data_IF_246109775845
#
_entry.id   IF_246109775845
#
_cell.length_a   1.000
_cell.length_b   1.000
_cell.length_c   1.000
_cell.angle_alpha   90.00
_cell.angle_beta   90.00
_cell.angle_gamma   90.00
#
_symmetry.space_group_name_H-M   'P 1'
#
loop_
_entity.id
_entity.type
_entity.pdbx_description
1 polymer ?
#
# COMPACT_ATOMS: atom_id res chain seq x y z
N UNK A 1 2.50 -8.62 -12.66
CA UNK A 1 3.04 -8.91 -10.90
C UNK A 1 3.39 -7.26 -10.43
N UNK A 2 2.22 -7.09 -9.48
CA UNK A 2 2.61 -5.97 -9.27
C UNK A 2 4.01 -5.45 -8.77
N UNK A 3 4.34 -3.87 -8.91
CA UNK A 3 6.02 -3.53 -8.16
C UNK A 3 5.13 -2.56 -6.78
N UNK A 4 6.39 -2.49 -6.17
CA UNK A 4 6.87 -1.83 -5.32
C UNK A 4 8.04 -1.29 -4.89
N UNK A 5 7.72 0.33 -4.81
CA UNK A 5 9.71 1.14 -4.62
C UNK A 5 8.95 2.14 -3.07
N UNK A 6 10.56 2.02 -2.83
CA UNK A 6 10.50 2.84 -1.27
C UNK A 6 12.01 3.61 -1.24
N UNK A 7 11.94 4.47 -0.65
CA UNK A 7 13.08 5.33 -0.04
C UNK A 7 12.55 5.72 1.81
N UNK A 8 13.40 5.27 2.52
CA UNK A 8 13.45 5.87 3.83
C UNK A 8 14.87 6.81 3.84
N UNK A 9 14.78 7.99 4.84
CA UNK A 9 15.88 8.94 4.93
C UNK A 9 16.11 8.96 6.34
N UNK A 10 17.33 9.23 6.89
CA UNK A 10 17.89 9.45 8.00
C UNK A 10 17.17 10.63 8.50
N UNK A 11 17.01 10.50 9.83
CA UNK A 11 16.67 11.64 10.86
C UNK A 11 18.14 13.14 10.76
N UNK A 12 16.94 14.02 10.10
CA UNK A 12 17.81 15.37 9.66
C UNK A 12 18.08 15.23 8.54
N UNK A 13 17.97 14.67 8.16
CA UNK A 13 18.47 14.34 6.03
C UNK A 13 16.66 14.93 5.66
N UNK A 14 16.55 15.99 4.44
CA UNK A 14 15.68 16.40 3.30
C UNK A 14 14.87 15.36 3.61
N UNK A 15 12.88 15.73 3.40
CA UNK A 15 12.00 14.97 3.03
C UNK A 15 12.33 14.75 1.57
N UNK A 16 11.55 12.95 1.51
CA UNK A 16 12.00 12.72 -0.07
C UNK A 16 10.85 13.50 -0.87
N UNK A 17 11.04 13.94 -2.07
CA UNK A 17 9.92 14.44 -2.64
C UNK A 17 9.15 13.45 -3.40
N UNK A 18 7.96 13.56 -3.52
CA UNK A 18 6.75 13.04 -4.08
C UNK A 18 6.99 12.52 -6.03
N UNK A 19 7.48 13.80 -6.69
CA UNK A 19 8.06 13.58 -7.45
C UNK A 19 9.15 12.48 -8.20
N UNK A 20 10.04 12.34 -6.74
CA UNK A 20 10.73 11.03 -7.04
C UNK A 20 9.60 9.88 -7.18
N UNK A 21 9.12 9.80 -5.98
CA UNK A 21 8.42 8.68 -6.49
C UNK A 21 7.42 8.09 -7.10
N UNK A 22 7.11 9.40 -8.29
CA UNK A 22 6.49 9.45 -9.48
C UNK A 22 7.30 8.60 -10.77
N UNK A 23 8.71 9.33 -10.53
CA UNK A 23 9.90 8.43 -11.37
C UNK A 23 10.03 7.26 -11.06
N UNK A 24 10.06 6.69 -9.81
CA UNK A 24 10.73 5.20 -9.23
C UNK A 24 9.19 4.58 -10.06
N UNK A 25 8.01 5.04 -9.83
CA UNK A 25 7.20 4.15 -10.35
C UNK A 25 6.77 4.33 -12.12
N UNK A 26 7.07 5.43 -12.47
CA UNK A 26 7.55 4.98 -14.28
C UNK A 26 8.67 3.94 -14.24
N UNK A 27 9.56 3.84 -13.60
CA UNK A 27 10.52 2.79 -14.14
C UNK A 27 9.67 1.16 -13.98
N UNK A 28 8.79 1.23 -12.96
CA UNK A 28 8.20 0.05 -12.61
C UNK A 28 7.01 -0.27 -13.45
N UNK A 29 6.70 0.89 -14.01
CA UNK A 29 5.25 0.64 -15.03
C UNK A 29 5.06 -0.68 -15.72
N UNK A 30 5.46 -1.47 -16.04
CA UNK A 30 5.64 -2.84 -16.86
C UNK A 30 5.53 -3.62 -15.81
N UNK A 31 5.66 -3.92 -14.82
CA UNK A 31 5.29 -4.48 -13.50
C UNK A 31 3.39 -4.34 -13.35
N UNK A 32 2.85 -3.11 -13.03
CA UNK A 32 2.00 -2.72 -13.15
C UNK A 32 1.05 -1.73 -13.48
N UNK A 33 0.50 -1.97 -14.74
CA UNK A 33 0.66 -0.72 -16.17
C UNK A 33 -1.09 -0.32 -15.48
N UNK A 34 -1.94 -1.40 -14.35
CA UNK A 34 -3.54 -0.82 -14.14
C UNK A 34 -3.25 0.46 -13.10
N UNK A 35 -2.85 0.09 -12.39
CA UNK A 35 -2.82 1.33 -11.09
C UNK A 35 -1.83 1.81 -10.71
N UNK A 36 -1.60 2.99 -9.84
CA UNK A 36 -0.27 3.16 -9.11
C UNK A 36 -1.11 4.28 -8.25
N UNK A 37 0.19 4.31 -6.91
CA UNK A 37 0.43 5.48 -6.34
C UNK A 37 1.53 5.58 -5.57
N UNK A 38 1.73 6.82 -4.85
CA UNK A 38 2.38 7.37 -3.93
C UNK A 38 2.31 8.23 -2.56
N UNK A 39 2.65 7.59 -1.61
CA UNK A 39 3.21 8.01 -0.67
C UNK A 39 4.37 8.91 -0.05
N UNK A 40 4.07 10.37 0.12
CA UNK A 40 5.47 11.09 0.90
C UNK A 40 5.13 11.16 2.02
N UNK A 41 5.96 11.13 2.76
CA UNK A 41 6.39 12.38 4.44
C UNK A 41 7.82 13.06 4.48
N UNK A 42 7.81 12.88 5.02
CA UNK A 42 9.06 13.81 5.98
C UNK A 42 10.09 13.25 6.14
N UNK A 43 10.09 11.31 5.91
CA UNK A 43 11.15 10.20 6.23
C UNK A 43 10.98 9.09 5.41
N UNK A 44 9.44 9.28 4.96
CA UNK A 44 9.44 8.04 3.94
C UNK A 44 8.66 8.45 2.28
N UNK A 45 9.19 7.22 1.55
CA UNK A 45 8.56 7.79 0.13
C UNK A 45 7.61 6.09 -0.17
N UNK A 46 6.81 5.39 -0.23
CA UNK A 46 6.05 4.61 -0.81
C UNK A 46 5.15 4.62 -1.96
N UNK A 47 6.00 3.74 -3.16
CA UNK A 47 5.62 4.02 -4.41
C UNK A 47 5.11 2.35 -4.63
N UNK A 48 4.06 2.09 -5.56
CA UNK A 48 2.44 0.87 -5.79
C UNK A 48 2.72 0.93 -7.76
N UNK A 49 3.06 0.03 -7.91
CA UNK A 49 2.01 -0.36 -9.45
C UNK A 49 1.44 -1.27 -9.89
N UNK A 50 0.17 -1.44 -10.15
CA UNK A 50 -0.45 -2.42 -9.64
C UNK A 50 -0.86 -3.22 -10.98
N UNK A 51 -0.98 -4.70 -10.99
CA UNK A 51 -2.06 -5.41 -11.78
C UNK A 51 -3.13 -5.72 -11.32
N UNK A 52 -4.26 -5.28 -11.73
CA UNK A 52 -5.70 -5.71 -11.26
C UNK A 52 -5.72 -6.91 -12.30
N UNK A 53 -6.25 -7.49 -11.39
CA UNK A 53 -6.43 -8.87 -12.01
C UNK A 53 -8.13 -9.42 -11.70
N UNK A 54 -8.38 -8.91 -9.90
CA UNK A 54 -8.95 -9.08 -9.56
C UNK A 54 -9.57 -7.99 -8.31
N UNK A 55 -10.45 -7.41 -7.94
CA UNK A 55 -11.34 -6.00 -7.39
C UNK A 55 -10.69 -5.25 -7.79
N UNK A 56 -11.12 -4.35 -8.98
CA UNK A 56 -10.73 -3.16 -9.47
C UNK A 56 -11.23 -1.82 -8.78
N UNK A 57 -11.80 -1.85 -7.90
CA UNK A 57 -12.45 -0.90 -6.88
C UNK A 57 -11.96 -0.49 -5.74
N UNK A 58 -11.29 -1.98 -5.19
CA UNK A 58 -11.31 -2.02 -3.55
C UNK A 58 -9.74 -1.72 -3.30
N UNK A 59 -8.43 -1.82 -4.16
CA UNK A 59 -6.98 -2.37 -3.79
C UNK A 59 -6.21 -1.15 -4.67
N UNK A 60 -7.04 0.24 -4.41
CA UNK A 60 -5.58 1.19 -4.65
C UNK A 60 -4.91 1.01 -3.38
N UNK A 61 -3.47 1.45 -3.88
CA UNK A 61 -2.33 1.46 -2.75
C UNK A 61 -1.36 2.80 -3.02
N UNK A 62 -0.54 3.26 -2.20
CA UNK A 62 -0.68 3.04 -0.57
C UNK A 62 -2.47 2.94 -0.08
N UNK A 63 -2.65 2.03 1.07
CA UNK A 63 -3.46 2.27 1.62
C UNK A 63 -3.10 2.69 3.21
N UNK A 64 -4.01 2.91 3.62
CA UNK A 64 -4.08 4.16 4.43
C UNK A 64 -5.21 3.24 6.31
N UNK A 65 -4.46 3.66 7.53
CA UNK A 65 -5.34 3.29 8.52
C UNK A 65 -6.06 4.54 8.46
N UNK A 66 -7.24 4.06 9.16
CA UNK A 66 -8.20 5.03 9.48
C UNK A 66 -8.06 6.40 9.96
N UNK A 67 -7.17 6.31 10.83
CA UNK A 67 -6.27 7.54 11.23
C UNK A 67 -5.56 7.92 10.70
N UNK A 68 -5.11 7.76 9.34
CA UNK A 68 -4.15 7.61 8.40
C UNK A 68 -2.47 7.33 9.06
N UNK A 69 -2.44 7.29 10.54
CA UNK A 69 -1.44 6.92 10.81
C UNK A 69 0.09 6.19 10.27
N UNK A 70 -0.60 5.08 9.69
CA UNK A 70 -0.01 3.94 9.04
C UNK A 70 -0.72 4.03 7.18
N UNK A 71 0.22 3.63 6.72
CA UNK A 71 0.10 3.38 5.27
C UNK A 71 0.99 2.07 4.97
N UNK A 72 0.46 1.19 3.91
CA UNK A 72 1.10 -0.15 3.66
C UNK A 72 0.83 -0.23 1.80
N UNK A 73 1.93 -0.01 1.26
CA UNK A 73 2.01 -1.32 0.01
C UNK A 73 2.37 -2.40 -0.13
N UNK A 74 1.97 -3.09 -0.74
CA UNK A 74 2.14 -4.60 -0.33
C UNK A 74 1.78 -5.29 -2.10
N UNK A 75 2.83 -6.69 -2.53
CA UNK A 75 2.69 -6.83 -3.30
C UNK A 75 2.66 -8.47 -2.78
N UNK A 76 1.77 -9.14 -2.63
CA UNK A 76 1.62 -10.58 -2.27
C UNK A 76 0.04 -10.65 -2.18
N UNK A 77 0.21 -11.83 -1.05
CA UNK A 77 -1.44 -12.82 -0.97
C UNK A 77 -1.58 -13.35 -0.04
N UNK A 78 -2.54 -12.83 0.59
CA UNK A 78 -2.64 -13.67 2.18
C UNK A 78 -4.15 -14.78 2.28
N UNK A 79 -3.37 -16.00 1.96
CA UNK A 79 -3.75 -16.84 1.53
C UNK A 79 -5.75 -17.66 2.40
N UNK A 80 -5.07 -16.92 4.43
CA UNK A 80 -5.96 -17.18 5.05
C UNK A 80 -6.71 -15.97 5.66
N UNK A 81 -6.62 -14.86 4.57
CA UNK A 81 -7.33 -13.07 4.95
C UNK A 81 -8.35 -13.22 5.67
N UNK A 82 -9.35 -13.93 4.99
CA UNK A 82 -11.00 -14.40 5.51
C UNK A 82 -10.98 -14.18 7.19
N UNK A 83 -10.31 -15.80 7.55
CA UNK A 83 -10.20 -15.85 8.62
C UNK A 83 -10.04 -14.62 9.58
N UNK A 84 -8.65 -14.05 9.20
CA UNK A 84 -7.99 -12.98 10.13
C UNK A 84 -8.85 -11.86 10.00
N UNK A 85 -9.35 -11.52 8.87
CA UNK A 85 -9.98 -10.30 9.04
C UNK A 85 -11.78 -11.04 9.68
N UNK A 86 -11.80 -12.14 9.93
CA UNK A 86 -13.31 -12.47 10.70
C UNK A 86 -12.72 -12.32 12.45
N UNK A 87 -11.53 -12.80 12.80
CA UNK A 87 -10.53 -12.39 14.17
C UNK A 87 -10.77 -11.16 14.30
N UNK A 88 -10.45 -10.01 13.34
CA UNK A 88 -10.11 -8.78 13.58
C UNK A 88 -11.42 -8.29 14.24
N UNK A 89 -12.46 -8.48 12.81
CA UNK A 89 -13.90 -7.75 13.23
C UNK A 89 -14.32 -8.20 14.29
N UNK A 90 -14.41 -9.55 14.69
CA UNK A 90 -14.59 -9.89 16.02
C UNK A 90 -14.23 -8.92 17.77
N UNK A 91 -13.09 -8.81 17.27
CA UNK A 91 -12.35 -7.72 18.04
C UNK A 91 -12.25 -6.59 18.08
N UNK A 92 -13.08 -5.96 16.75
CA UNK A 92 -13.72 -4.77 16.58
C UNK A 92 -13.28 -3.95 15.64
N UNK A 93 -12.35 -4.29 15.23
CA UNK A 93 -11.98 -4.10 13.75
C UNK A 93 -13.03 -3.80 12.85
N UNK A 94 -12.98 -2.15 12.32
CA UNK A 94 -13.61 -1.94 10.72
C UNK A 94 -12.54 -1.86 9.75
N UNK A 95 -13.25 -2.22 8.76
CA UNK A 95 -12.76 -2.68 7.45
C UNK A 95 -13.80 -1.86 6.31
N UNK A 96 -12.61 -1.34 5.91
CA UNK A 96 -13.19 -0.45 4.70
C UNK A 96 -12.94 -1.12 3.06
N UNK A 97 -12.44 -1.68 2.90
CA UNK A 97 -12.63 -2.76 1.87
C UNK A 97 -12.62 -3.79 1.85
N UNK A 98 -12.40 -4.58 1.08
CA UNK A 98 -12.12 -6.14 0.45
C UNK A 98 -10.86 -6.69 0.89
N UNK A 99 -9.64 -5.84 0.17
CA UNK A 99 -8.79 -6.10 0.10
C UNK A 99 -7.97 -6.97 1.52
N UNK A 100 -7.05 -8.41 0.95
CA UNK A 100 -6.58 -9.08 2.32
C UNK A 100 -4.96 -8.11 2.53
N UNK A 101 -4.68 -6.92 1.80
CA UNK A 101 -4.02 -6.26 2.18
C UNK A 101 -4.25 -5.33 3.27
N UNK A 102 -5.72 -4.76 3.84
CA UNK A 102 -5.99 -3.97 4.77
C UNK A 102 -6.39 -4.67 6.29
N UNK A 103 -6.10 -6.65 5.88
CA UNK A 103 -5.50 -7.15 7.18
C UNK A 103 -4.10 -7.12 7.93
N UNK A 104 -3.64 -6.68 7.07
CA UNK A 104 -2.28 -6.52 7.70
C UNK A 104 -1.97 -5.43 8.04
N UNK A 105 -2.56 -4.30 7.71
CA UNK A 105 -3.07 -3.06 7.79
C UNK A 105 -3.74 -2.25 9.77
N UNK A 106 -4.59 -3.15 9.49
CA UNK A 106 -5.29 -3.80 10.73
C UNK A 106 -5.09 -4.51 12.00
N UNK A 107 -4.07 -5.74 11.92
CA UNK A 107 -3.53 -6.47 12.66
C UNK A 107 -2.60 -5.81 13.42
#
# INVERSE_FOLDING_TARGET
MCGIAGLVVAPGQAAPSPALGERMNAVIVHRGPDDGGVHADERALLGMRRLSIIDVGGGHQPLYGADRQVCIVFNGEIYNYRELRAGLEKDGHVFATQSDTEVILQA
#
